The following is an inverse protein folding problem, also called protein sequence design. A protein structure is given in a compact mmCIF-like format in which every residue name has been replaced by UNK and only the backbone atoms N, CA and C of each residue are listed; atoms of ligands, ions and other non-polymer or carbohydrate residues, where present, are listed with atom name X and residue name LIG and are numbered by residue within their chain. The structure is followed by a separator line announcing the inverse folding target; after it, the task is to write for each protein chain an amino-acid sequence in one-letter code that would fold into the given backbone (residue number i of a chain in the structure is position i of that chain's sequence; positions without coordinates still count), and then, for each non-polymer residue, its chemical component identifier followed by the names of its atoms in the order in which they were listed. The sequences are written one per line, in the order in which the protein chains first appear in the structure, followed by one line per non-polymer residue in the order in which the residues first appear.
data_IF_432901405364
#
_entry.id   IF_432901405364
#
_cell.length_a   1.000
_cell.length_b   1.000
_cell.length_c   1.000
_cell.angle_alpha   90.00
_cell.angle_beta   90.00
_cell.angle_gamma   90.00
#
_symmetry.space_group_name_H-M   'P 1'
#
loop_
_entity.id
_entity.type
_entity.pdbx_description
1 polymer ?
#
# COMPACT_ATOMS: atom_id res chain seq x y z
N UNK A 1 -19.40 -11.98 1.58
CA UNK A 1 -18.19 -11.89 1.72
C UNK A 1 -17.21 -13.00 1.55
N UNK A 2 -17.57 -14.05 1.56
CA UNK A 2 -16.93 -15.38 1.60
C UNK A 2 -16.89 -15.73 -0.08
N UNK A 3 -17.94 -15.45 -0.93
CA UNK A 3 -17.70 -15.84 -2.68
C UNK A 3 -16.88 -14.58 -3.31
N UNK A 4 -16.20 -13.87 -2.85
CA UNK A 4 -15.34 -12.69 -3.41
C UNK A 4 -13.73 -12.64 -2.81
N UNK A 5 -14.03 -13.49 -1.57
CA UNK A 5 -12.57 -13.79 -0.74
C UNK A 5 -11.55 -14.42 -1.68
N UNK A 6 -12.16 -15.54 -1.85
CA UNK A 6 -11.01 -16.22 -2.79
C UNK A 6 -10.47 -16.30 -4.22
N UNK A 7 -11.21 -15.35 -4.83
CA UNK A 7 -10.85 -14.95 -6.33
C UNK A 7 -10.31 -13.86 -5.80
N UNK A 8 -10.17 -12.73 -4.69
CA UNK A 8 -9.53 -11.61 -4.87
C UNK A 8 -7.98 -12.00 -4.04
N UNK A 9 -7.91 -13.07 -3.28
CA UNK A 9 -6.69 -13.71 -2.66
C UNK A 9 -6.25 -14.43 -3.53
N UNK A 10 -6.14 -14.76 -4.94
CA UNK A 10 -6.23 -15.34 -5.64
C UNK A 10 -4.80 -14.63 -6.61
N UNK A 11 -6.13 -12.97 -7.35
CA UNK A 11 -5.84 -12.40 -7.69
C UNK A 11 -4.57 -11.66 -6.97
N UNK A 12 -4.36 -11.31 -5.69
CA UNK A 12 -3.70 -10.60 -4.90
C UNK A 12 -2.26 -11.63 -4.94
N UNK A 13 -2.48 -12.87 -5.21
CA UNK A 13 -1.23 -13.88 -4.81
C UNK A 13 -0.61 -14.01 -6.17
N UNK A 14 -1.38 -13.65 -7.07
CA UNK A 14 -0.82 -13.96 -8.12
C UNK A 14 0.18 -12.01 -8.93
N UNK A 15 -0.88 -11.28 -8.20
CA UNK A 15 0.30 -9.75 -8.23
C UNK A 15 1.24 -9.68 -7.37
N UNK A 16 1.18 -10.25 -6.09
CA UNK A 16 2.64 -10.32 -5.68
C UNK A 16 3.90 -11.20 -6.44
N UNK A 17 3.36 -12.36 -7.12
CA UNK A 17 4.26 -12.85 -7.83
C UNK A 17 5.22 -12.33 -9.17
N UNK A 18 3.92 -11.87 -9.49
CA UNK A 18 4.31 -11.30 -10.75
C UNK A 18 4.81 -9.95 -10.53
N UNK A 19 4.73 -8.98 -10.27
CA UNK A 19 5.16 -7.69 -9.98
C UNK A 19 6.26 -7.78 -9.60
N UNK A 20 7.38 -8.72 -8.78
CA UNK A 20 8.97 -8.10 -8.80
C UNK A 20 9.53 -8.76 -10.21
N UNK A 21 8.82 -9.75 -10.89
CA UNK A 21 9.43 -10.22 -12.00
C UNK A 21 9.47 -9.11 -13.32
N UNK A 22 8.65 -8.27 -13.21
CA UNK A 22 7.44 -6.93 -14.18
C UNK A 22 9.08 -5.88 -13.60
N UNK A 23 9.11 -5.85 -12.42
CA UNK A 23 9.77 -4.79 -11.80
C UNK A 23 11.75 -4.93 -12.56
N UNK A 24 11.87 -5.96 -12.28
CA UNK A 24 12.94 -6.58 -12.18
C UNK A 24 13.56 -6.42 -14.13
N UNK A 25 12.44 -7.17 -14.95
CA UNK A 25 12.62 -6.92 -16.62
C UNK A 25 12.65 -5.03 -16.36
N UNK A 26 11.57 -4.11 -16.06
CA UNK A 26 11.59 -2.76 -16.28
C UNK A 26 12.98 -1.78 -16.87
N UNK A 27 12.90 -1.34 -17.80
CA UNK A 27 14.23 -0.63 -18.06
C UNK A 27 14.61 0.57 -17.44
N UNK A 28 16.07 0.15 -17.10
CA UNK A 28 16.34 1.61 -16.01
C UNK A 28 16.10 3.25 -16.80
N UNK A 29 15.32 3.74 -15.66
CA UNK A 29 15.85 5.14 -15.77
C UNK A 29 17.40 5.43 -16.38
N UNK A 30 17.48 7.21 -17.05
CA UNK A 30 18.90 7.61 -17.73
C UNK A 30 19.94 7.82 -16.46
N UNK A 31 19.01 8.55 -15.58
CA UNK A 31 19.91 9.32 -14.49
C UNK A 31 20.23 8.31 -13.06
N UNK A 32 19.07 7.75 -12.66
CA UNK A 32 19.33 7.12 -11.25
C UNK A 32 19.60 5.33 -11.12
N UNK A 33 19.06 5.12 -12.56
CA UNK A 33 19.59 3.70 -12.98
C UNK A 33 18.87 2.67 -11.71
N UNK A 34 19.17 1.58 -10.94
CA UNK A 34 18.51 1.01 -10.25
C UNK A 34 17.96 1.22 -9.10
N UNK A 35 18.27 2.37 -8.47
CA UNK A 35 17.64 3.17 -7.98
C UNK A 35 16.13 3.76 -7.76
N UNK A 36 16.00 3.99 -8.82
CA UNK A 36 14.84 4.60 -9.55
C UNK A 36 13.26 3.60 -8.99
N UNK A 37 13.95 2.47 -9.79
CA UNK A 37 12.77 0.99 -9.38
C UNK A 37 12.24 1.28 -7.90
N UNK A 38 13.56 1.62 -6.91
CA UNK A 38 12.46 1.85 -5.15
C UNK A 38 10.84 2.20 -5.54
N UNK A 39 10.28 3.02 -6.75
CA UNK A 39 9.20 3.80 -6.96
C UNK A 39 8.06 3.02 -6.79
N UNK A 40 8.75 1.73 -7.72
CA UNK A 40 7.59 0.65 -7.88
C UNK A 40 7.23 0.16 -6.71
N UNK A 41 7.85 0.49 -5.07
CA UNK A 41 7.25 -0.27 -4.04
C UNK A 41 6.98 1.14 -3.18
N UNK A 42 7.54 2.38 -3.23
CA UNK A 42 7.71 3.39 -2.58
C UNK A 42 6.18 4.13 -2.58
N UNK A 43 5.89 4.76 -3.79
CA UNK A 43 4.88 5.29 -4.48
C UNK A 43 3.06 4.79 -4.47
N UNK A 44 3.79 3.29 -4.46
CA UNK A 44 1.86 2.57 -4.32
C UNK A 44 1.75 2.66 -3.45
N UNK A 45 2.86 2.57 -2.30
CA UNK A 45 2.74 2.02 -0.65
C UNK A 45 2.11 3.43 0.14
N UNK A 46 2.79 4.86 -0.65
CA UNK A 46 1.73 6.07 -0.19
C UNK A 46 0.36 6.19 -0.38
N UNK A 47 0.15 5.74 -2.18
CA UNK A 47 -1.29 5.65 -2.42
C UNK A 47 -2.55 4.40 -1.74
N UNK A 48 -1.94 3.65 -1.12
CA UNK A 48 -2.66 2.49 -0.31
C UNK A 48 -2.51 2.87 1.02
N UNK A 49 -1.49 3.52 1.14
CA UNK A 49 -1.75 4.18 2.94
C UNK A 49 -2.88 5.15 3.19
N UNK A 50 -3.16 6.09 1.89
CA UNK A 50 -3.90 7.07 1.87
C UNK A 50 -5.22 6.66 1.65
N UNK A 51 -5.14 5.41 0.80
CA UNK A 51 -6.97 5.18 0.26
C UNK A 51 -7.02 4.20 2.42
N UNK A 52 -6.11 4.08 2.57
CA UNK A 52 -6.31 2.93 3.66
C UNK A 52 -6.86 3.99 4.80
N UNK A 53 -6.35 5.58 4.94
CA UNK A 53 -6.32 6.19 6.23
C UNK A 53 -7.94 6.74 5.77
N UNK A 54 -7.95 6.92 4.67
CA UNK A 54 -9.85 7.35 3.93
C UNK A 54 -10.75 6.46 4.37
N UNK A 55 -10.46 5.08 4.18
CA UNK A 55 -11.40 3.87 4.67
C UNK A 55 -11.65 4.21 6.08
N UNK A 56 -10.32 4.22 6.82
CA UNK A 56 -10.54 4.38 8.69
C UNK A 56 -10.88 5.39 9.13
N UNK A 57 -10.57 6.48 8.33
CA UNK A 57 -11.90 8.15 8.91
C UNK A 57 -12.90 8.01 8.90
N UNK A 58 -13.29 7.27 7.75
CA UNK A 58 -14.90 7.23 6.91
C UNK A 58 -15.49 6.61 8.17
N UNK A 59 -14.98 5.68 8.11
CA UNK A 59 -15.70 4.37 9.15
C UNK A 59 -15.44 3.85 10.56
N UNK A 60 -13.98 5.50 11.19
CA UNK A 60 -14.54 5.57 12.41
C UNK A 60 -15.43 7.01 12.48
N UNK A 61 -15.49 7.58 11.85
CA UNK A 61 -16.85 8.84 11.83
C UNK A 61 -18.10 8.23 11.89
N UNK A 62 -18.46 7.50 10.99
CA UNK A 62 -19.76 6.39 10.22
C UNK A 62 -19.65 5.44 12.10
N UNK A 63 -18.92 4.80 12.56
CA UNK A 63 -19.41 4.17 13.74
C UNK A 63 -19.32 5.02 15.35
N UNK A 64 -18.55 6.00 15.25
CA UNK A 64 -18.95 6.70 16.30
C UNK A 64 -20.52 7.46 15.80
N UNK A 65 -20.82 7.90 15.14
CA UNK A 65 -22.55 8.11 14.76
C UNK A 65 -23.96 7.81 15.09
N UNK A 66 -23.53 6.42 14.60
CA UNK A 66 -24.39 5.59 14.27
C UNK A 66 -24.22 3.99 14.84
N UNK A 67 -23.35 3.93 15.54
CA UNK A 67 -22.97 2.96 16.69
C UNK A 67 -22.84 1.08 15.65
N UNK A 68 -22.35 1.52 14.23
CA UNK A 68 -22.31 0.46 13.08
C UNK A 68 -21.02 -0.63 13.55
N UNK A 69 -21.10 -1.48 14.12
CA UNK A 69 -19.86 -2.48 13.98
C UNK A 69 -19.67 -2.80 13.06
N UNK A 70 -19.88 -2.95 11.69
CA UNK A 70 -19.48 -3.14 10.72
C UNK A 70 -18.09 -2.07 10.40
N UNK A 71 -19.02 -0.81 10.23
CA UNK A 71 -17.90 0.43 9.79
C UNK A 71 -16.53 0.60 10.87
N UNK A 72 -16.92 -0.41 12.13
CA UNK A 72 -15.81 -0.12 13.30
C UNK A 72 -14.88 -1.62 12.55
N UNK A 73 -14.87 -2.48 12.27
CA UNK A 73 -14.28 -3.12 11.82
C UNK A 73 -13.34 -3.15 10.30
N UNK A 74 -14.18 -2.29 9.31
CA UNK A 74 -13.68 -2.02 8.27
C UNK A 74 -12.86 -0.81 8.68
N UNK A 75 -12.62 -0.07 9.58
CA UNK A 75 -11.73 0.66 10.00
C UNK A 75 -10.51 0.46 10.70
N UNK A 76 -10.93 -0.17 11.34
CA UNK A 76 -9.99 -1.19 12.38
C UNK A 76 -8.90 -2.02 11.12
N UNK A 77 -9.35 -2.69 9.98
CA UNK A 77 -8.81 -3.72 9.13
C UNK A 77 -7.84 -2.11 8.51
N UNK A 78 -8.85 -0.97 8.12
CA UNK A 78 -7.81 -0.30 7.16
C UNK A 78 -6.59 0.46 7.91
N UNK A 79 -7.34 0.90 9.19
CA UNK A 79 -5.80 0.89 10.12
C UNK A 79 -4.75 -0.01 10.41
N UNK A 80 -4.47 -0.90 10.43
CA UNK A 80 -4.03 -2.03 10.20
C UNK A 80 -2.67 -1.83 8.41
N UNK A 81 -3.80 -1.84 7.36
CA UNK A 81 -3.27 -1.23 6.27
C UNK A 81 -2.76 0.11 5.99
N UNK A 82 -3.50 0.91 6.93
CA UNK A 82 -2.11 2.51 7.22
C UNK A 82 -0.67 2.20 7.96
N UNK A 83 -0.61 2.06 8.94
CA UNK A 83 0.24 1.35 9.18
C UNK A 83 1.91 0.60 8.49
N UNK A 84 0.90 -0.70 7.88
CA UNK A 84 2.05 -1.56 7.02
C UNK A 84 2.75 -0.77 5.83
N UNK A 85 1.38 0.25 5.22
CA UNK A 85 1.71 0.66 4.47
C UNK A 85 3.07 2.42 4.66
N UNK A 86 2.58 2.93 5.59
CA UNK A 86 3.23 3.80 6.17
C UNK A 86 4.28 3.71 6.74
N UNK A 87 4.77 2.35 7.45
CA UNK A 87 6.24 2.02 7.50
C UNK A 87 7.16 1.79 6.15
N UNK A 88 6.60 0.79 5.51
CA UNK A 88 7.10 0.68 4.10
C UNK A 88 7.51 2.15 3.40
N UNK A 89 6.71 3.07 3.26
CA UNK A 89 7.15 4.22 2.97
C UNK A 89 8.13 5.14 3.94
N UNK A 90 8.00 5.37 4.79
CA UNK A 90 8.81 5.64 5.73
C UNK A 90 10.15 5.03 5.69
N UNK A 91 10.33 3.91 5.74
CA UNK A 91 11.73 3.07 5.41
C UNK A 91 11.96 3.74 4.43
N UNK A 92 11.37 2.91 3.00
CA UNK A 92 11.84 3.65 1.82
C UNK A 92 12.17 5.27 1.22
N UNK A 93 11.72 5.77 2.03
CA UNK A 93 12.26 7.12 1.16
C UNK A 93 13.25 7.55 1.63
N UNK A 94 13.90 7.74 3.26
CA UNK A 94 15.33 7.75 3.30
C UNK A 94 16.13 7.09 2.33
N UNK A 95 15.79 5.70 2.22
CA UNK A 95 16.85 4.60 1.59
C UNK A 95 16.68 5.73 -0.56
N UNK A 96 15.92 6.08 -0.50
CA UNK A 96 15.86 6.72 -1.43
C UNK A 96 16.50 7.94 -1.63
N UNK A 97 16.02 9.17 -0.61
CA UNK A 97 16.90 10.23 -0.99
C UNK A 97 17.88 10.04 -0.38
N UNK A 98 18.59 9.27 0.36
CA UNK A 98 19.87 9.26 0.45
C UNK A 98 20.81 9.36 -0.81
N UNK A 99 20.14 8.30 -1.87
CA UNK A 99 21.26 8.04 -3.18
C UNK A 99 20.93 9.14 -4.20
N UNK A 100 19.61 10.06 -3.84
CA UNK A 100 19.13 10.77 -5.11
C UNK A 100 20.17 12.46 -4.51
N UNK A 101 19.73 12.95 -2.86
CA UNK A 101 20.11 14.17 -3.03
C UNK A 101 21.74 14.17 -1.82
N UNK A 102 22.39 12.75 -1.29
CA UNK A 102 23.21 12.48 -0.02
C UNK A 102 22.71 12.58 1.22
#
# INVERSE_FOLDING_TARGET
MKKSFVPLAVVTALLFVIAPILIARAPYESEMLLIQKIFYFHVPSWVAMYCGLLVCAVGSIWYLFKGNRVADRYAESAAELVLLFGLNGLVSGPLWARKAWG
#
